data_IF_589359216981
#
_entry.id   IF_589359216981
#
_cell.length_a   1.000
_cell.length_b   1.000
_cell.length_c   1.000
_cell.angle_alpha   90.00
_cell.angle_beta   90.00
_cell.angle_gamma   90.00
#
_symmetry.space_group_name_H-M   'P 1'
#
loop_
_entity.id
_entity.type
_entity.pdbx_description
1 polymer ?
#
# COMPACT_ATOMS: atom_id res chain seq x y z
N UNK A 1 13.73 -4.00 -18.62
CA UNK A 1 12.41 -2.89 -18.63
C UNK A 1 12.39 -2.48 -17.30
N UNK A 2 12.41 -1.44 -17.14
CA UNK A 2 12.12 -0.92 -15.55
C UNK A 2 10.49 -1.06 -15.48
N UNK A 3 9.77 -2.03 -14.75
CA UNK A 3 8.62 -2.39 -14.41
C UNK A 3 8.43 -1.01 -13.15
N UNK A 4 7.98 -0.18 -13.52
CA UNK A 4 7.37 0.98 -12.67
C UNK A 4 6.01 0.64 -12.12
N UNK A 5 5.86 -0.32 -10.84
CA UNK A 5 5.02 -0.44 -10.43
C UNK A 5 4.17 0.62 -9.27
N UNK A 6 2.92 0.99 -9.81
CA UNK A 6 1.88 2.10 -9.13
C UNK A 6 3.24 2.84 -8.33
N UNK A 7 3.57 3.89 -9.29
CA UNK A 7 4.28 5.39 -8.28
C UNK A 7 3.18 6.44 -8.50
N UNK A 8 2.53 7.06 -7.46
CA UNK A 8 2.48 8.31 -6.85
C UNK A 8 3.75 8.83 -7.15
N UNK A 9 3.91 9.50 -8.53
CA UNK A 9 4.80 9.85 -9.23
C UNK A 9 4.64 11.03 -9.16
N UNK A 10 4.78 11.93 -8.02
CA UNK A 10 4.22 13.42 -7.56
C UNK A 10 5.71 14.18 -8.30
N UNK A 11 5.35 14.58 -9.67
CA UNK A 11 5.91 15.05 -10.49
C UNK A 11 6.34 17.00 -9.74
N UNK A 12 6.88 17.06 -9.28
CA UNK A 12 7.38 18.80 -9.02
C UNK A 12 8.19 19.47 -10.03
N UNK A 13 7.47 20.03 -10.43
CA UNK A 13 8.37 20.83 -12.02
C UNK A 13 7.46 22.04 -11.83
N UNK A 14 8.97 22.87 -11.08
CA UNK A 14 8.89 24.46 -10.82
C UNK A 14 7.80 25.08 -10.13
N UNK A 15 6.40 24.61 -9.75
CA UNK A 15 5.37 25.65 -9.45
C UNK A 15 4.42 24.66 -8.27
N UNK A 16 5.27 24.61 -7.23
CA UNK A 16 3.95 23.94 -5.87
C UNK A 16 3.16 23.48 -6.31
N UNK A 17 3.36 22.27 -7.26
CA UNK A 17 1.45 21.59 -8.14
C UNK A 17 2.46 20.49 -7.93
N UNK A 18 1.38 19.68 -7.24
CA UNK A 18 1.66 17.87 -7.66
C UNK A 18 0.78 17.51 -9.02
N UNK A 19 1.06 16.62 -9.67
CA UNK A 19 0.37 15.82 -10.75
C UNK A 19 0.94 14.26 -10.51
N UNK A 20 -0.65 13.43 -10.47
CA UNK A 20 -0.89 12.21 -10.32
C UNK A 20 -0.99 11.33 -12.22
N UNK A 21 -0.12 11.04 -12.48
CA UNK A 21 -0.05 10.60 -13.91
C UNK A 21 0.00 9.14 -14.01
N UNK A 22 0.30 8.00 -14.97
CA UNK A 22 0.19 6.59 -15.52
C UNK A 22 -1.11 5.92 -14.54
N UNK A 23 -2.55 6.76 -14.83
CA UNK A 23 -3.71 6.06 -14.63
C UNK A 23 -4.40 4.60 -15.72
N UNK A 24 -3.41 3.83 -15.85
CA UNK A 24 -4.23 2.93 -16.39
C UNK A 24 -4.29 1.75 -15.55
N UNK A 25 -4.52 1.68 -14.25
CA UNK A 25 -5.19 0.84 -12.66
C UNK A 25 -6.07 1.41 -12.35
N UNK A 26 -7.03 2.59 -12.51
CA UNK A 26 -7.50 3.90 -12.30
C UNK A 26 -8.81 2.90 -12.20
N UNK A 27 -10.19 3.49 -11.10
CA UNK A 27 -11.39 2.38 -11.02
C UNK A 27 -11.66 2.99 -9.70
N UNK A 28 -13.39 2.88 -9.86
CA UNK A 28 -13.88 2.71 -8.22
C UNK A 28 -13.47 2.04 -7.31
N UNK A 29 -12.94 2.47 -6.21
CA UNK A 29 -12.05 1.47 -5.39
C UNK A 29 -12.60 1.99 -3.66
N UNK A 30 -12.34 1.59 -2.87
CA UNK A 30 -12.14 2.41 -1.16
C UNK A 30 -10.93 3.56 -1.23
N UNK A 31 -11.22 4.66 -0.85
CA UNK A 31 -9.96 5.89 -0.55
C UNK A 31 -9.05 5.36 0.02
N UNK A 32 -9.02 4.21 1.17
CA UNK A 32 -8.03 3.85 1.91
C UNK A 32 -7.06 2.87 0.70
N UNK A 33 -7.61 2.52 -0.06
CA UNK A 33 -6.58 1.47 -0.93
C UNK A 33 -5.29 2.29 -1.11
N UNK A 34 -5.68 3.88 -2.39
CA UNK A 34 -4.86 4.62 -2.41
C UNK A 34 -3.88 5.33 -1.42
N UNK A 35 -4.58 5.69 0.07
CA UNK A 35 -3.92 5.36 0.76
C UNK A 35 -2.34 4.01 1.31
N UNK A 36 -3.08 3.05 1.41
CA UNK A 36 -2.31 2.17 1.54
C UNK A 36 -1.19 1.64 0.69
N UNK A 37 -1.32 1.98 -0.73
CA UNK A 37 -0.71 2.00 -1.74
C UNK A 37 0.42 3.06 -1.09
N UNK A 38 0.24 4.22 -1.17
CA UNK A 38 0.90 5.36 -1.13
C UNK A 38 2.16 5.15 0.07
N UNK A 39 1.34 4.52 0.90
CA UNK A 39 2.27 4.16 2.68
C UNK A 39 3.42 3.26 2.30
N UNK A 40 2.65 1.76 1.52
CA UNK A 40 3.66 0.99 1.21
C UNK A 40 4.90 1.23 0.32
N UNK A 41 4.66 1.90 -0.58
CA UNK A 41 5.71 2.22 -2.25
C UNK A 41 6.22 3.71 -1.82
N UNK A 42 5.70 4.49 -0.92
CA UNK A 42 7.04 5.41 -0.16
C UNK A 42 8.03 4.64 0.93
N UNK A 43 7.10 3.84 1.47
CA UNK A 43 7.89 3.28 2.49
C UNK A 43 8.03 3.86 3.85
N UNK A 44 7.19 4.42 3.73
CA UNK A 44 7.18 5.06 5.15
C UNK A 44 7.30 4.56 6.41
N UNK A 45 8.22 5.49 7.76
CA UNK A 45 7.78 4.95 8.35
C UNK A 45 6.96 4.95 9.36
N UNK A 46 6.34 4.55 10.57
CA UNK A 46 4.87 4.81 11.27
C UNK A 46 4.86 6.33 11.83
N UNK A 47 5.86 7.05 11.83
CA UNK A 47 6.00 8.49 12.38
C UNK A 47 5.59 9.07 11.17
N UNK A 48 5.74 8.74 9.53
CA UNK A 48 5.80 9.67 8.61
C UNK A 48 4.03 9.06 8.28
N UNK A 49 3.90 7.63 8.33
CA UNK A 49 2.37 7.21 7.97
C UNK A 49 1.37 7.94 8.66
N UNK A 50 1.70 8.01 10.29
CA UNK A 50 0.60 8.62 11.12
C UNK A 50 0.66 10.15 10.74
N UNK A 51 1.69 10.95 10.73
CA UNK A 51 1.62 12.57 10.15
C UNK A 51 1.01 12.70 8.87
N UNK A 52 0.98 11.94 7.40
CA UNK A 52 0.42 11.45 6.44
C UNK A 52 -1.19 11.20 6.69
N UNK A 53 -1.51 10.52 7.74
CA UNK A 53 -2.72 10.15 7.83
C UNK A 53 -3.44 11.01 8.47
N UNK A 54 -2.98 11.53 9.44
CA UNK A 54 -3.50 12.78 10.45
C UNK A 54 -3.68 14.23 9.14
N UNK A 55 -2.55 14.25 8.01
CA UNK A 55 -3.18 15.32 6.95
C UNK A 55 -4.16 15.18 6.37
N UNK A 56 -4.42 13.48 6.19
CA UNK A 56 -5.55 13.73 5.14
C UNK A 56 -7.09 13.31 6.02
N UNK A 57 -6.87 13.22 7.21
CA UNK A 57 -8.12 12.54 8.13
C UNK A 57 -8.62 14.38 8.47
N UNK A 58 -7.32 15.12 8.64
CA UNK A 58 -7.17 16.11 9.45
C UNK A 58 -7.69 15.86 10.96
N UNK A 59 -7.16 14.64 11.47
CA UNK A 59 -7.13 14.17 13.34
C UNK A 59 -8.14 13.62 13.00
N UNK A 60 -8.87 13.38 12.67
CA UNK A 60 -10.37 12.31 12.13
C UNK A 60 -10.22 11.24 12.25
N UNK A 61 -9.57 10.66 12.14
CA UNK A 61 -9.27 8.95 11.75
C UNK A 61 -9.56 8.09 12.97
N UNK A 62 -10.76 7.02 12.34
CA UNK A 62 -11.57 6.49 13.41
C UNK A 62 -10.44 5.21 13.03
N UNK A 63 -10.84 4.57 14.73
CA UNK A 63 -10.47 2.62 14.78
C UNK A 63 -11.05 1.92 13.45
N UNK A 64 -11.76 2.24 13.32
CA UNK A 64 -12.22 1.14 12.01
C UNK A 64 -11.42 1.75 10.45
N UNK A 65 -11.19 2.82 10.20
CA UNK A 65 -10.28 3.24 9.17
C UNK A 65 -9.29 2.56 9.48
N UNK A 66 -8.46 2.35 10.55
CA UNK A 66 -7.14 2.10 10.71
C UNK A 66 -6.84 0.35 10.53
N UNK A 67 -8.45 -0.02 10.99
CA UNK A 67 -8.34 -1.63 10.53
C UNK A 67 -8.24 -1.75 9.26
N UNK A 68 -9.56 -1.13 8.30
CA UNK A 68 -9.27 -0.99 6.61
C UNK A 68 -8.18 -0.77 6.12
N UNK A 69 -7.46 0.28 6.37
CA UNK A 69 -6.33 0.75 6.16
C UNK A 69 -5.24 -0.90 5.92
N UNK A 70 -5.20 -1.47 7.18
CA UNK A 70 -4.13 -2.84 7.05
C UNK A 70 -4.49 -3.79 6.42
N UNK A 71 -6.43 -4.10 6.33
CA UNK A 71 -6.35 -5.15 5.48
C UNK A 71 -6.18 -4.81 3.83
N UNK A 72 -6.71 -3.10 3.64
CA UNK A 72 -6.05 -3.15 2.47
C UNK A 72 -4.39 -2.95 2.22
N UNK A 73 -3.38 -2.86 3.21
CA UNK A 73 -2.08 -2.91 2.80
C UNK A 73 -1.92 -4.64 2.53
N UNK A 74 -2.35 -5.22 3.19
CA UNK A 74 -2.29 -6.92 3.09
C UNK A 74 -2.98 -7.49 1.62
N UNK A 75 -3.97 -6.81 1.28
CA UNK A 75 -3.99 -6.94 -0.10
C UNK A 75 -3.33 -6.73 -0.61
N UNK A 76 -3.14 -5.52 -1.16
CA UNK A 76 -2.10 -4.67 -2.10
C UNK A 76 -0.81 -5.63 -2.12
N UNK A 77 -0.30 -5.95 -0.92
CA UNK A 77 1.22 -6.78 -1.06
C UNK A 77 0.90 -8.63 -1.48
N UNK A 78 -0.28 -8.60 -1.22
CA UNK A 78 -0.30 -10.49 -1.52
C UNK A 78 -1.13 -10.11 -3.50
N UNK A 79 -1.66 -9.12 -3.68
CA UNK A 79 -2.27 -8.75 -4.78
C UNK A 79 -0.62 -8.81 -5.73
N UNK A 80 0.67 -7.99 -5.38
CA UNK A 80 1.40 -7.78 -5.97
C UNK A 80 2.25 -8.83 -6.04
N UNK A 81 2.10 -9.24 -4.72
CA UNK A 81 3.19 -11.23 -4.76
C UNK A 81 2.61 -11.68 -6.28
N UNK A 82 0.74 -11.93 -6.13
CA UNK A 82 0.79 -12.73 -7.18
C UNK A 82 1.33 -12.35 -8.72
N UNK A 83 0.94 -11.18 -8.93
CA UNK A 83 1.09 -10.43 -10.19
C UNK A 83 2.91 -10.79 -10.60
N UNK A 84 3.97 -10.63 -9.62
CA UNK A 84 5.43 -10.88 -9.60
C UNK A 84 5.76 -11.80 -9.87
N UNK A 85 4.87 -12.88 -9.24
CA UNK A 85 5.16 -14.32 -9.58
C UNK A 85 4.34 -14.62 -11.25
N UNK A 86 3.75 -14.57 -11.24
CA UNK A 86 3.16 -14.37 -12.51
C UNK A 86 3.86 -13.65 -13.85
N UNK A 87 4.71 -12.90 -13.37
CA UNK A 87 5.77 -12.36 -14.41
C UNK A 87 6.70 -13.41 -14.33
N UNK A 88 6.94 -13.54 -13.41
CA UNK A 88 8.59 -14.35 -13.25
C UNK A 88 8.62 -15.79 -13.84
N UNK A 89 6.78 -16.59 -13.90
CA UNK A 89 6.80 -17.63 -14.80
C UNK A 89 7.05 -17.35 -16.04
N UNK A 90 6.74 -16.12 -16.57
CA UNK A 90 6.68 -15.23 -17.60
C UNK A 90 8.46 -15.87 -18.31
N UNK A 91 9.18 -15.60 -17.40
CA UNK A 91 10.24 -15.52 -17.51
C UNK A 91 11.23 -13.98 -17.16
N UNK A 92 10.65 -13.43 -16.60
CA UNK A 92 11.34 -12.17 -16.04
C UNK A 92 11.50 -12.60 -14.98
N UNK A 93 12.67 -11.53 -14.55
CA UNK A 93 13.32 -12.05 -13.14
C UNK A 93 12.97 -10.75 -12.22
N UNK A 94 12.63 -10.76 -11.06
CA UNK A 94 11.65 -9.74 -9.84
C UNK A 94 12.85 -9.96 -8.66
N UNK A 95 13.61 -11.24 -8.28
CA UNK A 95 14.65 -10.62 -7.63
C UNK A 95 14.11 -11.75 -5.79
N UNK A 96 13.91 -10.86 -4.86
CA UNK A 96 13.56 -10.70 -3.78
C UNK A 96 11.99 -9.88 -3.82
N UNK A 97 11.15 -9.54 -4.96
CA UNK A 97 10.11 -8.30 -4.95
C UNK A 97 8.70 -8.90 -4.30
N UNK A 98 8.92 -10.76 -4.81
CA UNK A 98 7.16 -11.35 -4.78
C UNK A 98 7.42 -11.61 -2.97
N UNK A 99 8.76 -12.23 -2.66
CA UNK A 99 8.57 -12.59 -0.98
C UNK A 99 8.84 -11.67 -0.25
N UNK A 100 8.89 -10.76 -0.66
CA UNK A 100 9.41 -9.34 0.56
C UNK A 100 7.68 -9.24 0.73
N UNK A 101 7.31 -8.70 -0.31
CA UNK A 101 5.72 -8.63 -0.74
C UNK A 101 4.50 -9.60 0.04
N UNK A 102 5.19 -10.51 -0.08
CA UNK A 102 4.86 -11.81 0.58
C UNK A 102 4.68 -11.75 2.04
N UNK A 103 6.00 -11.81 2.38
CA UNK A 103 6.55 -11.68 4.09
C UNK A 103 5.75 -10.74 4.71
N UNK A 104 5.68 -9.39 3.95
CA UNK A 104 5.05 -8.00 4.36
C UNK A 104 3.26 -8.46 4.65
N UNK A 105 2.67 -8.95 3.36
CA UNK A 105 1.74 -9.32 3.80
C UNK A 105 1.48 -10.29 4.63
N UNK A 106 1.85 -11.27 4.78
CA UNK A 106 1.69 -12.50 6.01
C UNK A 106 2.13 -11.91 7.37
N UNK A 107 3.10 -10.77 7.98
CA UNK A 107 3.35 -10.11 9.43
C UNK A 107 1.83 -8.95 9.51
N UNK A 108 1.56 -8.04 8.56
CA UNK A 108 0.28 -7.17 8.67
C UNK A 108 -0.94 -8.35 8.68
N UNK A 109 -0.87 -9.69 8.54
CA UNK A 109 -2.02 -10.59 8.67
C UNK A 109 -2.30 -11.14 9.69
N UNK A 110 -1.18 -11.15 10.69
CA UNK A 110 -0.43 -11.45 12.00
C UNK A 110 -0.78 -10.58 13.10
N UNK A 111 -1.10 -9.02 12.52
CA UNK A 111 -1.12 -7.94 13.32
C UNK A 111 -2.28 -8.06 13.33
N UNK A 112 -3.39 -7.75 12.28
CA UNK A 112 -4.57 -8.00 12.17
C UNK A 112 -5.51 -8.55 13.22
N UNK A 113 -5.07 -10.29 13.07
CA UNK A 113 -5.71 -11.32 14.08
C UNK A 113 -5.02 -11.32 15.58
N UNK A 114 -4.11 -10.57 15.72
CA UNK A 114 -4.19 -10.11 16.95
C UNK A 114 -5.18 -9.01 17.79
N UNK A 115 -5.49 -8.10 16.66
CA UNK A 115 -5.96 -7.17 17.24
C UNK A 115 -7.68 -7.81 17.42
N UNK A 116 -8.38 -8.55 16.61
CA UNK A 116 -9.34 -9.21 16.35
C UNK A 116 -9.59 -9.93 17.72
N UNK A 117 -8.68 -10.70 17.79
CA UNK A 117 -8.53 -11.64 19.17
C UNK A 117 -8.85 -10.70 20.60
N UNK A 118 -8.43 -9.21 20.29
CA UNK A 118 -8.71 -8.81 21.62
C UNK A 118 -9.90 -8.07 21.63
N UNK A 119 -10.13 -7.45 20.67
CA UNK A 119 -11.77 -7.41 20.47
C UNK A 119 -12.55 -8.16 20.85
N UNK A 120 -12.76 -9.43 20.47
CA UNK A 120 -13.48 -10.84 20.96
C UNK A 120 -13.40 -11.32 22.74
N UNK A 121 -12.57 -10.76 23.02
CA UNK A 121 -12.46 -11.01 24.74
C UNK A 121 -12.93 -10.22 25.45
#
# INVERSE_FOLDING_TARGET
MHYKNIVIQLYSRIEKKMYLVDWEFSGMNDPLWDLAAYIIEAGLSLSEEELFLDSYFQENMTQANREQLLINKIFLDFLWTIWALMKEAGGEDFGSYALNRFNRAKNNLQQYAKLTEIVLR
#
